data_IF_074081459305
#
_entry.id   IF_074081459305
#
_cell.length_a   1.000
_cell.length_b   1.000
_cell.length_c   1.000
_cell.angle_alpha   90.00
_cell.angle_beta   90.00
_cell.angle_gamma   90.00
#
_symmetry.space_group_name_H-M   'P 1'
#
loop_
_entity.id
_entity.type
_entity.pdbx_description
1 polymer ?
#
# COMPACT_ATOMS: atom_id res chain seq x y z
N UNK A 1 -39.68 -30.60 -45.16
CA UNK A 1 -38.16 -30.23 -44.43
C UNK A 1 -38.11 -28.85 -44.38
N UNK A 2 -38.72 -27.89 -44.59
CA UNK A 2 -38.48 -26.78 -44.14
C UNK A 2 -38.99 -26.45 -42.73
N UNK A 3 -39.54 -27.42 -42.04
CA UNK A 3 -40.72 -27.51 -40.32
C UNK A 3 -39.41 -27.79 -40.05
N UNK A 4 -38.20 -28.89 -40.26
CA UNK A 4 -37.04 -28.92 -39.59
C UNK A 4 -36.07 -27.81 -39.46
N UNK A 5 -35.80 -27.45 -40.21
CA UNK A 5 -34.63 -26.43 -40.70
C UNK A 5 -35.29 -25.40 -39.57
N UNK A 6 -36.50 -24.79 -39.86
CA UNK A 6 -37.39 -23.84 -38.53
C UNK A 6 -36.87 -23.75 -37.53
N UNK A 7 -37.24 -25.41 -36.81
CA UNK A 7 -36.90 -25.86 -35.52
C UNK A 7 -35.40 -26.34 -35.13
N UNK A 8 -34.18 -26.40 -36.32
CA UNK A 8 -33.07 -26.24 -35.76
C UNK A 8 -32.58 -24.76 -35.43
N UNK A 9 -32.74 -23.61 -36.54
CA UNK A 9 -32.79 -22.05 -36.15
C UNK A 9 -32.78 -21.91 -34.64
N UNK A 10 -34.36 -22.11 -34.76
CA UNK A 10 -34.80 -21.88 -33.07
C UNK A 10 -33.66 -22.48 -31.82
N UNK A 11 -33.37 -23.67 -31.91
CA UNK A 11 -32.78 -24.18 -30.82
C UNK A 11 -31.10 -23.46 -30.57
N UNK A 12 -30.95 -23.45 -32.06
CA UNK A 12 -29.42 -22.37 -32.02
C UNK A 12 -29.73 -21.46 -31.61
N UNK A 13 -30.55 -20.14 -32.13
CA UNK A 13 -30.74 -18.98 -31.47
C UNK A 13 -30.60 -19.11 -29.86
N UNK A 14 -31.72 -20.08 -29.20
CA UNK A 14 -31.83 -20.64 -27.86
C UNK A 14 -30.25 -20.62 -27.35
N UNK A 15 -29.74 -21.39 -27.78
CA UNK A 15 -28.40 -21.93 -27.30
C UNK A 15 -27.26 -20.75 -27.37
N UNK A 16 -26.97 -20.02 -28.03
CA UNK A 16 -26.47 -18.51 -28.31
C UNK A 16 -26.88 -17.82 -27.76
N UNK A 17 -28.35 -17.43 -27.03
CA UNK A 17 -28.70 -16.79 -25.93
C UNK A 17 -28.18 -17.03 -24.50
N UNK A 18 -28.51 -18.54 -24.09
CA UNK A 18 -28.17 -19.00 -22.81
C UNK A 18 -26.43 -18.58 -22.76
N UNK A 19 -25.60 -18.64 -23.77
CA UNK A 19 -24.25 -18.72 -24.05
C UNK A 19 -23.89 -17.28 -23.68
N UNK A 20 -24.66 -16.19 -24.06
CA UNK A 20 -24.23 -14.97 -23.91
C UNK A 20 -24.86 -15.02 -22.80
N UNK A 21 -25.77 -15.28 -22.09
CA UNK A 21 -26.09 -15.04 -20.40
C UNK A 21 -25.13 -15.45 -19.43
N UNK A 22 -24.63 -17.06 -19.71
CA UNK A 22 -23.80 -17.07 -18.71
C UNK A 22 -22.00 -16.80 -18.94
N UNK A 23 -21.78 -15.90 -20.11
CA UNK A 23 -20.91 -15.29 -20.21
C UNK A 23 -20.68 -13.59 -19.66
N UNK A 24 -22.32 -13.37 -19.45
CA UNK A 24 -22.33 -12.19 -18.80
C UNK A 24 -22.32 -12.38 -17.38
N UNK A 25 -23.17 -13.46 -16.73
CA UNK A 25 -23.26 -13.47 -15.29
C UNK A 25 -22.01 -13.95 -14.80
N UNK A 26 -20.72 -14.93 -15.38
CA UNK A 26 -19.18 -15.03 -15.31
C UNK A 26 -18.58 -14.21 -15.55
N UNK A 27 -18.37 -12.52 -16.62
CA UNK A 27 -18.06 -11.32 -16.41
C UNK A 27 -18.75 -10.63 -15.19
N UNK A 28 -20.00 -10.91 -14.28
CA UNK A 28 -20.16 -9.85 -13.02
C UNK A 28 -20.01 -10.72 -12.17
N UNK A 29 -19.32 -11.81 -11.96
CA UNK A 29 -18.82 -12.76 -11.10
C UNK A 29 -17.22 -12.34 -10.85
N UNK A 30 -16.56 -12.39 -11.57
CA UNK A 30 -15.36 -11.87 -12.09
C UNK A 30 -15.01 -10.44 -11.35
N UNK A 31 -15.87 -9.36 -12.18
CA UNK A 31 -16.33 -8.12 -11.19
C UNK A 31 -16.38 -7.96 -9.88
N UNK A 32 -17.54 -8.95 -9.11
CA UNK A 32 -17.31 -8.76 -8.23
C UNK A 32 -16.38 -9.62 -7.37
N UNK A 33 -15.82 -10.82 -7.67
CA UNK A 33 -14.71 -11.16 -6.96
C UNK A 33 -13.37 -10.25 -6.99
N UNK A 34 -13.38 -9.30 -8.25
CA UNK A 34 -11.81 -8.18 -7.88
C UNK A 34 -12.61 -6.98 -7.22
N UNK A 35 -13.88 -6.98 -6.93
CA UNK A 35 -14.37 -5.90 -6.05
C UNK A 35 -14.12 -6.16 -4.75
N UNK A 36 -14.73 -7.29 -4.11
CA UNK A 36 -14.60 -7.94 -2.77
C UNK A 36 -12.77 -8.02 -2.54
N UNK A 37 -11.91 -8.01 -3.41
CA UNK A 37 -10.73 -8.62 -3.41
C UNK A 37 -9.82 -6.62 -3.33
N UNK A 38 -10.66 -5.85 -3.70
CA UNK A 38 -10.10 -4.80 -3.41
C UNK A 38 -10.58 -3.49 -2.53
N UNK A 39 -11.84 -4.31 -2.30
CA UNK A 39 -12.48 -3.23 -1.34
C UNK A 39 -12.34 -3.64 -0.02
N UNK A 40 -11.81 -4.79 0.47
CA UNK A 40 -12.06 -4.89 1.96
C UNK A 40 -10.39 -5.25 2.17
N UNK A 41 -9.61 -4.03 2.50
CA UNK A 41 -8.53 -3.75 2.34
C UNK A 41 -8.54 -4.15 4.30
N UNK A 42 -7.54 -4.95 4.59
CA UNK A 42 -7.54 -5.19 6.35
C UNK A 42 -7.52 -4.12 7.03
N UNK A 43 -8.32 -3.53 8.01
CA UNK A 43 -8.08 -2.64 8.78
C UNK A 43 -6.49 -2.48 9.00
N UNK A 44 -6.35 -1.15 8.91
CA UNK A 44 -4.88 -1.05 9.02
C UNK A 44 -4.37 -0.34 10.20
N UNK A 45 -3.50 -0.21 10.78
CA UNK A 45 -3.75 0.77 12.33
C UNK A 45 -3.37 1.88 12.05
N UNK A 46 -4.08 2.69 12.62
CA UNK A 46 -4.51 3.93 12.33
C UNK A 46 -3.95 4.78 13.72
N UNK A 47 -3.48 4.25 14.60
CA UNK A 47 -2.99 4.79 16.06
C UNK A 47 -1.93 5.72 15.44
N UNK A 48 -1.66 6.62 16.83
CA UNK A 48 -0.29 7.99 16.38
C UNK A 48 1.17 7.12 15.65
N UNK A 49 1.57 5.76 16.94
CA UNK A 49 2.75 5.23 16.39
C UNK A 49 2.78 4.21 15.47
N UNK A 50 1.51 3.63 14.93
CA UNK A 50 1.58 3.14 13.47
C UNK A 50 1.75 4.06 12.05
N UNK A 51 1.35 5.03 12.40
CA UNK A 51 1.29 6.42 11.39
C UNK A 51 2.48 6.98 11.26
N UNK A 52 3.23 6.94 12.37
CA UNK A 52 4.75 7.50 12.87
C UNK A 52 6.18 6.24 12.10
N UNK A 53 5.59 4.91 12.77
CA UNK A 53 6.49 4.08 12.15
C UNK A 53 6.29 3.47 10.69
N UNK A 54 4.79 3.84 10.18
CA UNK A 54 4.74 3.70 8.33
C UNK A 54 5.24 4.96 7.72
N UNK A 55 5.86 5.81 8.29
CA UNK A 55 6.57 7.36 8.05
C UNK A 55 8.11 7.18 7.64
N UNK A 56 8.34 6.24 9.43
CA UNK A 56 9.95 6.29 9.21
C UNK A 56 10.74 4.65 7.96
N UNK A 57 9.76 3.89 8.26
CA UNK A 57 9.64 2.68 6.94
C UNK A 57 9.93 3.28 5.74
N UNK A 58 8.64 4.22 5.19
CA UNK A 58 8.86 4.71 3.81
C UNK A 58 10.03 5.77 3.80
N UNK A 59 10.44 6.56 4.68
CA UNK A 59 11.65 6.87 4.53
C UNK A 59 13.32 6.48 4.17
N UNK A 60 12.70 5.32 5.20
CA UNK A 60 14.31 4.02 5.02
C UNK A 60 14.30 3.27 3.45
N UNK A 61 13.23 3.64 3.17
CA UNK A 61 12.62 2.60 1.65
C UNK A 61 12.91 3.43 0.45
N UNK A 62 13.13 5.25 1.06
CA UNK A 62 13.68 6.08 -0.01
C UNK A 62 15.38 6.31 -0.26
N UNK A 63 15.71 6.87 0.92
CA UNK A 63 16.86 7.11 1.19
C UNK A 63 18.11 5.99 2.07
N UNK A 64 18.65 6.05 1.21
CA UNK A 64 20.17 4.79 2.09
C UNK A 64 20.72 5.92 3.53
N UNK A 65 20.54 7.05 3.40
CA UNK A 65 21.12 7.43 4.91
C UNK A 65 20.19 7.29 6.04
N UNK A 66 18.75 7.11 5.76
CA UNK A 66 18.18 6.93 6.61
C UNK A 66 18.22 5.81 8.00
N UNK A 67 18.60 4.99 7.23
CA UNK A 67 19.17 3.56 7.88
C UNK A 67 19.87 3.50 9.09
N UNK A 68 21.01 4.48 9.08
CA UNK A 68 21.88 4.49 10.28
C UNK A 68 21.50 5.38 10.68
N UNK A 69 20.56 6.33 10.36
CA UNK A 69 19.68 7.29 11.38
C UNK A 69 18.72 6.59 12.64
N UNK A 70 18.22 5.43 12.06
CA UNK A 70 17.37 4.98 12.97
C UNK A 70 18.21 3.65 13.80
N UNK A 71 19.26 3.45 13.25
CA UNK A 71 20.40 2.73 14.29
C UNK A 71 20.89 3.63 15.23
N UNK A 72 21.09 4.64 14.93
CA UNK A 72 21.44 6.10 16.21
C UNK A 72 20.21 6.15 17.37
N UNK A 73 19.23 6.08 16.75
CA UNK A 73 18.17 6.53 17.55
C UNK A 73 17.93 4.99 18.78
N UNK A 74 17.51 3.75 17.90
CA UNK A 74 17.73 2.56 19.12
C UNK A 74 19.25 2.49 19.59
N UNK A 75 20.60 2.79 19.37
CA UNK A 75 21.20 2.92 20.04
C UNK A 75 21.11 3.89 21.67
N UNK A 76 20.83 4.83 20.91
CA UNK A 76 20.36 5.84 22.29
C UNK A 76 19.25 5.57 23.26
N UNK A 77 18.24 4.90 22.82
CA UNK A 77 17.31 3.74 23.31
C UNK A 77 17.60 2.96 24.26
N UNK A 78 18.88 2.57 23.99
CA UNK A 78 19.23 1.16 24.62
C UNK A 78 18.52 -0.28 23.72
N UNK A 79 17.79 0.07 22.53
CA UNK A 79 17.10 -1.16 22.02
C UNK A 79 17.24 -2.02 20.86
N UNK A 80 16.55 -2.60 20.59
CA UNK A 80 17.35 -3.49 19.50
C UNK A 80 16.74 -3.42 18.09
N UNK A 81 15.26 -3.37 18.20
CA UNK A 81 14.15 -2.82 17.07
C UNK A 81 13.35 -1.75 17.62
N UNK A 82 12.82 -1.42 16.39
CA UNK A 82 11.82 -0.63 16.88
C UNK A 82 10.74 -0.21 17.32
N UNK A 83 9.84 -1.60 17.31
CA UNK A 83 8.70 -1.98 17.84
C UNK A 83 9.03 -1.85 19.67
N UNK A 84 10.64 -2.24 19.97
CA UNK A 84 10.80 -1.95 21.48
C UNK A 84 10.77 -0.17 22.02
N UNK A 85 11.07 0.72 21.12
CA UNK A 85 10.83 2.50 21.19
C UNK A 85 9.44 2.48 22.18
N UNK A 86 9.44 3.37 23.20
CA UNK A 86 8.59 4.05 23.74
C UNK A 86 7.45 5.06 22.67
N UNK A 87 6.62 5.64 22.99
CA UNK A 87 5.73 6.33 21.96
C UNK A 87 6.33 7.74 22.16
N UNK A 88 7.19 8.07 23.02
CA UNK A 88 7.96 9.40 22.92
C UNK A 88 9.30 9.32 21.91
N UNK A 89 9.90 8.09 22.22
CA UNK A 89 11.37 7.95 21.11
C UNK A 89 10.28 7.52 19.59
N UNK A 90 9.29 7.06 19.73
CA UNK A 90 9.01 6.92 18.67
C UNK A 90 8.48 8.62 17.41
N UNK A 91 8.12 9.27 18.91
CA UNK A 91 7.96 10.61 18.11
C UNK A 91 9.06 11.41 17.61
N UNK A 92 10.03 11.13 18.75
CA UNK A 92 11.20 11.94 18.55
C UNK A 92 12.07 11.51 16.98
N UNK A 93 11.72 9.97 16.73
CA UNK A 93 12.19 9.70 15.57
C UNK A 93 11.54 9.92 14.16
N UNK A 94 10.15 9.85 14.31
CA UNK A 94 9.69 10.56 13.28
C UNK A 94 9.83 11.92 13.07
N UNK A 95 9.83 12.91 14.11
CA UNK A 95 9.85 14.22 14.00
C UNK A 95 11.62 14.30 13.34
N UNK A 96 12.70 13.58 13.97
CA UNK A 96 14.11 13.76 13.48
C UNK A 96 13.78 13.47 11.51
N UNK A 97 13.62 12.29 11.48
CA UNK A 97 13.23 11.62 10.21
C UNK A 97 12.50 12.56 9.29
N UNK A 98 11.61 13.35 9.63
CA UNK A 98 11.07 14.30 8.69
C UNK A 98 12.01 15.82 8.09
N UNK A 99 12.50 16.05 9.35
CA UNK A 99 13.01 17.36 9.60
C UNK A 99 14.42 16.94 8.06
N UNK A 100 15.21 15.74 8.55
CA UNK A 100 16.33 15.20 7.75
C UNK A 100 15.56 14.84 5.98
N UNK A 101 14.15 14.35 6.00
CA UNK A 101 13.42 14.12 4.79
C UNK A 101 13.67 15.66 3.75
N UNK A 102 13.13 16.41 4.76
CA UNK A 102 12.66 18.09 4.08
C UNK A 102 14.20 18.70 3.65
N UNK A 103 15.12 18.80 4.85
CA UNK A 103 16.32 18.87 4.03
C UNK A 103 16.79 18.44 2.69
N UNK A 104 16.35 17.02 3.03
CA UNK A 104 17.65 16.68 1.59
C UNK A 104 16.25 16.63 -0.10
N UNK A 105 15.25 16.88 0.41
CA UNK A 105 13.81 17.44 -0.60
C UNK A 105 14.22 18.57 -1.04
N UNK A 106 14.27 19.40 0.02
CA UNK A 106 14.55 21.38 -0.24
C UNK A 106 16.19 21.74 -0.91
N UNK A 107 16.92 20.70 -1.09
CA UNK A 107 18.32 21.03 -1.17
C UNK A 107 19.08 21.77 0.18
N UNK A 108 18.75 21.32 1.22
CA UNK A 108 19.22 21.94 2.45
C UNK A 108 20.43 21.39 3.14
N UNK A 109 21.30 22.30 3.10
CA UNK A 109 22.57 21.50 4.30
C UNK A 109 21.78 20.79 5.33
N UNK A 110 22.09 19.27 5.80
CA UNK A 110 21.73 18.72 7.13
C UNK A 110 22.31 19.92 8.71
N UNK A 111 21.15 19.55 9.11
CA UNK A 111 20.73 20.54 10.43
C UNK A 111 21.98 20.12 11.37
N UNK A 112 22.71 19.08 11.01
CA UNK A 112 23.59 18.57 11.63
C UNK A 112 25.00 19.27 11.06
N UNK A 113 25.36 19.09 9.78
CA UNK A 113 26.48 20.25 9.54
C UNK A 113 26.34 21.72 10.05
N UNK A 114 27.72 22.15 9.85
CA UNK A 114 28.09 22.85 10.54
C UNK A 114 27.64 24.33 9.93
N UNK A 115 27.44 25.78 10.12
CA UNK A 115 27.18 26.40 9.34
C UNK A 115 28.27 26.55 7.95
N UNK A 116 28.06 26.70 6.59
CA UNK A 116 28.99 26.83 5.34
C UNK A 116 29.18 28.58 6.03
N UNK A 117 30.56 28.87 6.36
CA UNK A 117 31.14 29.90 6.52
C UNK A 117 31.98 30.49 5.14
#
# INVERSE_FOLDING_TARGET
MKENVARIRRLLEESVREKKQLDAEERSRRAFELFEFNTSLPAVDTSARARGLRTVARIVGWYAWAGPEVARQLDRGGVATVDDLDDDQVIELVARMRQLEECAQEGLDSPDAPVAR
#
